data_IF_672929251712
#
_entry.id   IF_672929251712
#
_cell.length_a   1.000
_cell.length_b   1.000
_cell.length_c   1.000
_cell.angle_alpha   90.00
_cell.angle_beta   90.00
_cell.angle_gamma   90.00
#
_symmetry.space_group_name_H-M   'P 1'
#
loop_
_entity.id
_entity.type
_entity.pdbx_description
1 polymer ?
#
# COMPACT_ATOMS: atom_id res chain seq x y z
N UNK A 1 -55.00 8.83 52.49
CA UNK A 1 -54.35 7.86 51.02
C UNK A 1 -53.32 8.56 50.46
N UNK A 2 -51.98 8.36 50.86
CA UNK A 2 -51.08 8.75 50.36
C UNK A 2 -50.59 8.42 49.11
N UNK A 3 -50.41 9.33 47.89
CA UNK A 3 -50.20 8.81 46.66
C UNK A 3 -48.88 8.41 46.26
N UNK A 4 -48.05 7.55 46.28
CA UNK A 4 -46.81 7.23 46.07
C UNK A 4 -46.16 7.56 44.70
N UNK A 5 -45.41 8.52 44.35
CA UNK A 5 -44.76 8.68 43.07
C UNK A 5 -44.00 7.68 43.09
N UNK A 6 -44.07 6.97 41.77
CA UNK A 6 -43.07 5.99 40.96
C UNK A 6 -42.12 7.38 40.48
N UNK A 7 -40.39 6.47 40.58
CA UNK A 7 -39.83 7.06 39.66
C UNK A 7 -39.59 6.76 38.75
N UNK A 8 -39.56 7.12 37.67
CA UNK A 8 -38.94 6.22 36.08
C UNK A 8 -37.86 6.19 36.63
N UNK A 9 -37.75 4.62 35.92
CA UNK A 9 -36.28 3.79 36.07
C UNK A 9 -36.42 3.77 34.09
N UNK A 10 -35.93 5.00 33.40
CA UNK A 10 -36.05 4.99 32.35
C UNK A 10 -34.31 4.72 31.91
N UNK A 11 -34.44 3.23 31.78
CA UNK A 11 -33.75 3.25 30.14
C UNK A 11 -31.99 3.73 30.17
N UNK A 12 -31.19 3.41 30.46
CA UNK A 12 -29.69 3.08 29.40
C UNK A 12 -29.94 2.59 28.19
N UNK A 13 -30.70 3.63 27.44
CA UNK A 13 -30.57 3.54 26.29
C UNK A 13 -29.64 3.83 25.78
N UNK A 14 -28.95 2.74 24.27
CA UNK A 14 -27.80 2.42 23.70
C UNK A 14 -27.36 3.00 22.76
N UNK A 15 -26.80 4.75 23.90
CA UNK A 15 -26.29 5.39 22.76
C UNK A 15 -25.37 4.86 22.06
N UNK A 16 -25.67 4.78 20.81
CA UNK A 16 -24.99 4.51 19.66
C UNK A 16 -23.28 5.41 19.78
N UNK A 17 -22.35 4.83 20.03
CA UNK A 17 -20.98 5.65 20.24
C UNK A 17 -20.82 6.04 18.86
N UNK A 18 -20.48 7.02 19.12
CA UNK A 18 -20.41 7.98 17.57
C UNK A 18 -18.99 7.57 17.02
N UNK A 19 -19.12 6.58 16.26
CA UNK A 19 -17.78 6.43 15.73
C UNK A 19 -16.66 7.26 15.38
N UNK A 20 -15.68 6.94 15.85
CA UNK A 20 -14.61 8.19 15.95
C UNK A 20 -13.42 7.82 14.54
N UNK A 21 -13.61 9.75 14.12
CA UNK A 21 -12.36 9.13 13.13
C UNK A 21 -11.12 9.44 13.44
N UNK A 22 -9.78 8.39 13.20
CA UNK A 22 -8.97 8.94 13.06
C UNK A 22 -8.08 9.91 12.83
N UNK A 23 -7.50 10.41 13.27
CA UNK A 23 -6.29 11.95 12.73
C UNK A 23 -5.86 11.34 11.68
N UNK A 24 -5.91 12.16 10.56
CA UNK A 24 -5.02 12.44 9.30
C UNK A 24 -3.65 11.69 9.81
N UNK A 25 -2.78 11.03 9.26
CA UNK A 25 -1.85 9.84 9.21
C UNK A 25 -2.04 8.82 10.32
N UNK A 26 -2.99 9.02 11.45
CA UNK A 26 -2.65 8.31 11.92
C UNK A 26 -2.95 6.79 11.28
N UNK A 27 -3.52 6.27 10.78
CA UNK A 27 -3.39 5.12 10.05
C UNK A 27 -2.42 4.47 9.29
N UNK A 28 -1.84 5.20 8.27
CA UNK A 28 -0.93 5.61 7.46
C UNK A 28 0.49 5.08 8.46
N UNK A 29 0.66 5.76 9.60
CA UNK A 29 1.94 5.51 10.38
C UNK A 29 1.73 3.99 10.75
N UNK A 30 0.26 3.20 11.01
CA UNK A 30 0.54 1.95 11.46
C UNK A 30 0.63 1.46 10.21
N UNK A 31 -0.06 1.23 8.92
CA UNK A 31 0.17 0.53 7.60
C UNK A 31 1.68 0.73 7.27
N UNK A 32 2.50 1.88 7.95
CA UNK A 32 3.92 1.67 7.45
C UNK A 32 4.78 0.57 8.41
N UNK A 33 4.58 0.77 9.56
CA UNK A 33 5.28 -0.09 10.44
C UNK A 33 4.43 -1.44 10.43
N UNK A 34 3.62 -1.71 10.17
CA UNK A 34 2.62 -3.26 10.00
C UNK A 34 3.84 -3.76 8.95
N UNK A 35 3.52 -2.91 7.49
CA UNK A 35 4.22 -3.47 6.14
C UNK A 35 5.72 -3.58 6.63
N UNK A 36 6.26 -2.91 6.98
CA UNK A 36 7.63 -2.73 7.44
C UNK A 36 8.29 -3.93 8.53
N UNK A 37 7.03 -4.38 9.32
CA UNK A 37 7.09 -5.89 10.15
C UNK A 37 7.12 -7.39 9.05
N UNK A 38 6.65 -6.91 8.01
CA UNK A 38 5.86 -8.18 7.18
C UNK A 38 6.75 -8.00 6.07
N UNK A 39 7.10 -9.37 5.15
CA UNK A 39 7.70 -9.54 3.87
C UNK A 39 6.68 -9.82 2.68
N UNK A 40 4.86 -9.71 3.53
CA UNK A 40 4.23 -10.17 2.32
C UNK A 40 4.01 -9.72 1.08
N UNK A 41 4.09 -10.22 -0.12
CA UNK A 41 3.54 -9.56 -1.40
C UNK A 41 2.52 -8.78 -0.98
N UNK A 42 2.44 -7.63 -1.45
CA UNK A 42 1.18 -6.17 -1.70
C UNK A 42 0.53 -6.75 -2.97
N UNK A 43 1.28 -6.96 -4.17
CA UNK A 43 0.34 -6.94 -5.93
C UNK A 43 -0.21 -8.40 -5.52
N UNK A 44 -1.60 -8.29 -5.84
CA UNK A 44 -2.38 -9.63 -6.12
C UNK A 44 -1.66 -10.09 -6.98
N UNK A 45 -1.55 -11.58 -7.12
CA UNK A 45 -0.65 -12.46 -7.83
C UNK A 45 -1.61 -12.91 -9.44
N UNK A 46 -2.60 -12.46 -9.79
CA UNK A 46 -3.80 -12.59 -10.41
C UNK A 46 -3.36 -12.18 -11.34
N UNK A 47 -3.57 -10.47 -10.90
CA UNK A 47 -3.62 -9.30 -12.22
C UNK A 47 -1.78 -9.53 -12.53
N UNK A 48 -1.21 -9.49 -11.27
CA UNK A 48 0.57 -9.57 -11.70
C UNK A 48 0.79 -10.60 -13.24
N UNK A 49 0.09 -11.96 -12.62
CA UNK A 49 0.67 -12.91 -13.73
C UNK A 49 0.05 -12.48 -15.35
N UNK A 50 -0.94 -12.10 -15.10
CA UNK A 50 -1.18 -11.49 -16.70
C UNK A 50 -0.61 -10.13 -17.12
N UNK A 51 -0.10 -9.53 -16.28
CA UNK A 51 0.87 -8.10 -17.02
C UNK A 51 1.78 -9.02 -17.36
N UNK A 52 2.44 -9.60 -16.46
CA UNK A 52 3.93 -10.73 -17.22
C UNK A 52 4.10 -11.53 -18.45
N UNK A 53 2.73 -11.83 -18.66
CA UNK A 53 2.18 -12.35 -19.78
C UNK A 53 2.26 -11.89 -21.14
N UNK A 54 1.22 -10.65 -20.65
CA UNK A 54 0.96 -9.58 -21.86
C UNK A 54 2.50 -9.37 -22.22
N UNK A 55 3.42 -8.77 -21.03
CA UNK A 55 4.74 -8.46 -21.38
C UNK A 55 5.32 -9.30 -22.30
N UNK A 56 5.34 -10.36 -21.84
CA UNK A 56 5.61 -11.70 -22.28
C UNK A 56 5.33 -12.02 -23.98
N UNK A 57 4.00 -11.65 -24.19
CA UNK A 57 3.34 -11.82 -25.76
C UNK A 57 4.34 -10.74 -26.30
N UNK A 58 4.23 -9.64 -25.96
CA UNK A 58 4.81 -8.19 -26.89
C UNK A 58 6.50 -8.77 -26.99
N UNK A 59 7.16 -9.09 -26.19
CA UNK A 59 8.58 -9.27 -26.39
C UNK A 59 8.93 -10.45 -27.12
N UNK A 60 8.52 -11.39 -26.79
CA UNK A 60 8.87 -12.71 -27.25
C UNK A 60 8.08 -13.72 -27.52
N UNK A 61 7.23 -14.25 -28.89
CA UNK A 61 6.19 -14.85 -29.21
C UNK A 61 6.54 -16.60 -28.82
N UNK A 62 7.87 -16.83 -28.85
CA UNK A 62 8.53 -18.26 -28.28
C UNK A 62 8.18 -18.88 -27.00
N UNK A 63 7.69 -17.95 -26.11
CA UNK A 63 7.37 -18.15 -24.20
C UNK A 63 5.95 -18.32 -24.26
N UNK A 64 5.77 -19.63 -24.05
CA UNK A 64 3.92 -20.31 -24.07
C UNK A 64 4.02 -20.50 -22.50
N UNK A 65 4.83 -20.91 -21.89
CA UNK A 65 4.86 -21.20 -20.65
C UNK A 65 5.76 -20.52 -19.28
N UNK A 66 5.30 -20.54 -18.86
CA UNK A 66 5.65 -19.82 -17.24
C UNK A 66 5.75 -20.80 -16.32
N UNK A 67 6.78 -21.33 -15.26
CA UNK A 67 6.37 -22.20 -13.98
C UNK A 67 6.41 -21.04 -13.25
N UNK A 68 5.69 -21.78 -12.08
CA UNK A 68 4.89 -20.74 -10.93
C UNK A 68 6.15 -20.33 -10.35
N UNK A 69 7.05 -20.97 -10.10
CA UNK A 69 8.22 -20.08 -8.99
C UNK A 69 8.94 -19.41 -9.94
N UNK A 70 8.77 -18.87 -10.92
CA UNK A 70 9.50 -17.97 -12.04
C UNK A 70 9.03 -17.00 -11.87
N UNK A 71 7.26 -17.11 -12.03
CA UNK A 71 6.13 -15.84 -11.60
C UNK A 71 6.79 -15.42 -9.73
N UNK A 72 6.82 -15.77 -9.01
CA UNK A 72 6.77 -15.73 -7.45
C UNK A 72 8.04 -14.54 -7.80
N UNK A 73 9.27 -15.55 -8.64
CA UNK A 73 10.47 -14.49 -8.19
C UNK A 73 10.53 -13.20 -8.44
N UNK A 74 9.84 -13.26 -10.13
CA UNK A 74 9.40 -11.85 -10.96
C UNK A 74 8.16 -10.92 -10.00
N UNK A 75 7.62 -11.85 -9.12
CA UNK A 75 6.93 -10.83 -8.18
C UNK A 75 7.73 -10.07 -7.21
N UNK A 76 8.46 -11.08 -6.37
CA UNK A 76 9.18 -10.60 -5.28
C UNK A 76 10.44 -9.43 -6.06
N UNK A 77 10.61 -9.90 -7.13
CA UNK A 77 12.08 -8.45 -7.72
C UNK A 77 11.53 -7.54 -7.86
N UNK A 78 10.07 -7.89 -8.80
CA UNK A 78 9.35 -6.53 -8.78
C UNK A 78 9.23 -5.42 -7.89
N UNK A 79 8.70 -6.29 -6.90
CA UNK A 79 8.02 -5.39 -5.22
C UNK A 79 9.18 -4.78 -4.72
N UNK A 80 10.18 -5.70 -4.64
CA UNK A 80 11.48 -4.75 -3.79
C UNK A 80 12.02 -3.92 -4.83
N UNK A 81 11.83 -3.98 -6.06
CA UNK A 81 12.27 -2.96 -7.01
C UNK A 81 11.74 -1.27 -6.33
N UNK A 82 10.34 -1.74 -6.57
CA UNK A 82 9.23 -0.64 -6.37
C UNK A 82 9.55 0.00 -4.93
N UNK A 83 9.45 -0.75 -4.05
CA UNK A 83 10.02 -0.19 -2.18
C UNK A 83 11.30 0.59 -2.58
N UNK A 84 12.62 -0.26 -3.12
CA UNK A 84 13.83 0.67 -3.31
C UNK A 84 13.51 1.86 -3.99
N UNK A 85 12.73 2.21 -4.83
CA UNK A 85 12.39 3.10 -5.63
C UNK A 85 11.59 4.27 -5.20
N UNK A 86 10.27 3.75 -4.13
CA UNK A 86 9.89 4.49 -3.39
C UNK A 86 10.86 4.87 -1.79
N UNK A 87 11.32 4.58 -1.22
CA UNK A 87 12.51 5.20 -0.49
C UNK A 87 13.34 6.13 -0.67
N UNK A 88 14.01 5.65 -2.15
CA UNK A 88 14.48 6.99 -2.66
C UNK A 88 13.94 8.21 -2.74
N UNK A 89 12.84 8.03 -3.91
CA UNK A 89 11.84 9.29 -4.26
C UNK A 89 11.47 9.71 -2.72
N UNK A 90 11.24 9.02 -1.83
CA UNK A 90 10.64 9.44 -0.74
C UNK A 90 11.77 10.47 0.04
N UNK A 91 12.97 10.23 0.15
CA UNK A 91 14.37 11.32 0.51
C UNK A 91 14.14 12.19 -0.75
N UNK A 92 13.84 11.91 -1.34
CA UNK A 92 14.12 13.67 -2.31
C UNK A 92 12.86 14.21 -2.36
N UNK A 93 11.46 13.71 -1.73
CA UNK A 93 10.42 14.45 -1.35
C UNK A 93 10.76 15.32 0.62
N UNK A 94 11.42 14.83 1.05
CA UNK A 94 11.67 15.42 2.24
C UNK A 94 12.84 16.40 2.14
N UNK A 95 13.87 15.86 1.42
CA UNK A 95 15.22 16.87 0.61
C UNK A 95 14.16 18.30 0.17
N UNK A 96 12.77 18.17 -0.26
CA UNK A 96 12.17 19.30 -0.94
C UNK A 96 11.06 19.50 0.19
N UNK A 97 11.27 19.33 1.64
CA UNK A 97 10.61 19.63 2.68
C UNK A 97 9.01 19.78 2.61
N UNK A 98 8.83 18.36 1.84
CA UNK A 98 7.30 18.16 1.66
C UNK A 98 7.30 16.17 2.42
N UNK A 99 6.00 15.84 2.38
CA UNK A 99 5.66 14.79 3.15
C UNK A 99 4.77 13.85 2.39
N UNK A 100 4.51 14.27 0.88
CA UNK A 100 3.81 13.94 -0.06
C UNK A 100 4.60 14.06 -1.82
N UNK A 101 4.61 12.59 -1.41
CA UNK A 101 5.20 11.91 -2.98
C UNK A 101 5.11 12.47 -4.10
N UNK A 102 5.82 12.84 -4.91
CA UNK A 102 5.39 13.48 -6.15
C UNK A 102 5.90 12.85 -7.60
N UNK A 103 5.15 12.84 -8.64
CA UNK A 103 6.05 12.33 -9.86
C UNK A 103 7.83 12.54 -9.95
N UNK A 104 7.23 13.76 -10.14
CA UNK A 104 8.77 14.40 -9.94
C UNK A 104 10.38 14.18 -9.07
N UNK A 105 9.91 13.70 -7.98
CA UNK A 105 10.49 13.24 -7.07
C UNK A 105 10.75 11.68 -7.66
N UNK A 106 10.08 10.73 -7.80
CA UNK A 106 10.57 9.54 -8.42
C UNK A 106 11.34 9.44 -9.61
N UNK A 107 11.30 10.81 -10.83
CA UNK A 107 11.65 10.77 -12.00
C UNK A 107 12.99 11.15 -11.66
N UNK A 108 13.35 12.17 -10.60
CA UNK A 108 14.82 12.72 -9.83
C UNK A 108 15.68 11.63 -9.74
N UNK A 109 14.56 10.62 -8.63
CA UNK A 109 15.70 9.40 -8.45
C UNK A 109 15.69 8.28 -9.21
N UNK A 110 14.85 8.20 -10.32
CA UNK A 110 15.44 6.88 -11.56
C UNK A 110 16.55 7.77 -12.38
N UNK A 111 16.46 9.35 -12.52
CA UNK A 111 17.65 10.09 -12.87
C UNK A 111 18.76 9.98 -11.84
N UNK A 112 18.61 9.67 -10.64
CA UNK A 112 20.40 9.72 -10.20
C UNK A 112 20.67 8.23 -9.53
N UNK A 113 19.49 7.45 -9.73
CA UNK A 113 20.12 5.98 -9.44
C UNK A 113 20.44 4.92 -10.77
N UNK A 114 19.51 5.44 -11.78
CA UNK A 114 19.56 4.64 -12.69
C UNK A 114 18.32 3.26 -12.75
N UNK A 115 17.95 3.57 -11.56
CA UNK A 115 16.73 2.02 -11.46
C UNK A 115 15.56 2.62 -11.93
N UNK A 116 15.39 1.63 -12.98
CA UNK A 116 14.11 1.65 -14.01
C UNK A 116 14.02 2.83 -15.21
N UNK A 117 15.66 3.00 -15.87
CA UNK A 117 16.09 3.73 -17.13
C UNK A 117 15.42 2.68 -18.12
N UNK A 118 14.81 2.85 -18.87
CA UNK A 118 14.49 2.14 -20.72
C UNK A 118 15.71 2.41 -20.97
N UNK A 119 16.36 0.64 -21.66
CA UNK A 119 16.85 0.40 -22.48
C UNK A 119 17.73 1.55 -23.86
#
# INVERSE_FOLDING_TARGET
MARVKQTPRHARENQERKKRRNKPGTVALREIRKFQKTFQLLIPYAPFVRCVREITNQVSSLVTRWTPEALLALQEAAEDCLVRMFEAGWLCTLHAKRVTLMKKDIELTRRLTGIGRPW
#
